data_IF_631976196415
#
_entry.id   IF_631976196415
#
_cell.length_a   1.000
_cell.length_b   1.000
_cell.length_c   1.000
_cell.angle_alpha   90.00
_cell.angle_beta   90.00
_cell.angle_gamma   90.00
#
_symmetry.space_group_name_H-M   'P 1'
#
loop_
_entity.id
_entity.type
_entity.pdbx_description
1 polymer ?
#
# COMPACT_ATOMS: atom_id res chain seq x y z
N UNK A 1 23.49 11.65 8.91
CA UNK A 1 22.66 12.14 8.96
C UNK A 1 21.84 13.33 8.08
N UNK A 2 23.01 14.26 7.77
CA UNK A 2 22.88 15.41 7.18
C UNK A 2 22.60 15.74 5.85
N UNK A 3 22.57 14.10 5.07
CA UNK A 3 23.16 14.23 3.58
C UNK A 3 21.12 14.13 3.05
N UNK A 4 20.55 13.86 3.55
CA UNK A 4 18.78 13.54 2.57
C UNK A 4 18.44 15.07 2.45
N UNK A 5 18.63 15.63 3.43
CA UNK A 5 18.11 17.23 3.18
C UNK A 5 18.81 18.23 2.62
N UNK A 6 20.11 17.63 1.40
CA UNK A 6 20.96 18.74 0.78
C UNK A 6 21.22 17.84 -0.11
N UNK A 7 19.98 16.83 -0.92
CA UNK A 7 19.73 16.68 -2.52
C UNK A 7 19.15 17.64 -3.15
N UNK A 8 19.40 18.33 -4.37
CA UNK A 8 18.81 19.02 -4.95
C UNK A 8 18.58 18.24 -6.12
N UNK A 9 16.92 18.71 -6.98
CA UNK A 9 16.38 19.77 -6.16
C UNK A 9 15.76 19.43 -4.69
N UNK A 10 15.50 20.29 -4.19
CA UNK A 10 14.47 20.38 -2.44
C UNK A 10 12.97 19.31 -2.80
N UNK A 11 12.90 18.22 -1.92
CA UNK A 11 11.45 17.50 -2.44
C UNK A 11 10.43 18.26 -1.01
N UNK A 12 10.70 19.90 -0.69
CA UNK A 12 9.83 20.36 0.33
C UNK A 12 7.90 19.18 0.10
N UNK A 13 7.62 19.04 0.99
CA UNK A 13 7.75 18.71 2.36
C UNK A 13 8.80 17.07 2.91
N UNK A 14 8.74 16.97 2.48
CA UNK A 14 9.38 15.49 2.31
C UNK A 14 10.77 15.12 2.90
N UNK A 15 11.80 16.15 2.79
CA UNK A 15 12.96 16.24 3.19
C UNK A 15 13.00 16.22 4.82
N UNK A 16 12.07 16.99 5.37
CA UNK A 16 11.87 17.47 6.52
C UNK A 16 11.38 16.14 7.28
N UNK A 17 10.39 15.70 6.76
CA UNK A 17 9.74 13.98 7.35
C UNK A 17 10.77 13.30 7.18
N UNK A 18 11.44 12.82 5.94
CA UNK A 18 12.34 12.06 6.15
C UNK A 18 13.84 12.12 6.95
N UNK A 19 13.89 13.37 7.32
CA UNK A 19 14.84 13.35 8.76
C UNK A 19 14.05 12.61 10.01
N UNK A 20 12.98 12.72 10.50
CA UNK A 20 12.37 12.36 11.60
C UNK A 20 11.81 11.23 11.34
N UNK A 21 11.80 10.53 9.96
CA UNK A 21 12.19 9.17 10.06
C UNK A 21 13.35 8.63 10.70
N UNK A 22 14.50 8.95 9.84
CA UNK A 22 15.66 8.27 9.98
C UNK A 22 16.34 8.13 11.08
N UNK A 23 16.04 9.53 12.52
CA UNK A 23 16.39 9.52 13.16
C UNK A 23 15.36 9.08 14.78
N UNK A 24 14.29 8.89 14.24
CA UNK A 24 13.52 7.97 14.97
C UNK A 24 14.32 6.36 14.73
N UNK A 25 14.06 6.03 13.76
CA UNK A 25 14.40 4.92 13.03
C UNK A 25 16.20 4.52 13.54
N UNK A 26 16.70 5.46 13.85
CA UNK A 26 18.35 5.24 14.52
C UNK A 26 17.92 5.23 15.85
N UNK A 27 17.23 5.41 16.59
CA UNK A 27 16.87 5.38 18.14
C UNK A 27 16.14 4.07 18.16
N UNK A 28 15.80 3.34 17.77
CA UNK A 28 15.17 1.67 17.69
C UNK A 28 15.77 1.33 17.20
N UNK A 29 17.04 1.46 16.39
CA UNK A 29 17.90 0.54 15.98
C UNK A 29 19.23 0.33 17.32
N UNK A 30 19.81 1.62 17.75
CA UNK A 30 20.50 1.45 18.55
C UNK A 30 19.82 0.42 19.84
N UNK A 31 18.80 0.69 20.26
CA UNK A 31 18.17 -0.33 21.26
C UNK A 31 18.20 -1.51 21.02
N UNK A 32 17.80 -1.94 19.46
CA UNK A 32 17.63 -3.56 19.31
C UNK A 32 18.87 -3.83 19.67
N UNK A 33 20.22 -2.72 18.84
CA UNK A 33 21.23 -3.56 19.24
C UNK A 33 21.81 -4.08 20.17
N UNK A 34 21.11 -3.22 21.43
CA UNK A 34 21.79 -3.26 23.00
C UNK A 34 21.31 -4.26 23.82
N UNK A 35 19.74 -4.16 23.27
CA UNK A 35 19.39 -5.63 23.67
C UNK A 35 19.60 -6.94 23.10
N UNK A 36 20.42 -7.15 21.82
CA UNK A 36 20.91 -8.42 21.18
C UNK A 36 21.96 -8.63 21.54
N UNK A 37 22.86 -7.63 21.80
CA UNK A 37 23.89 -7.59 22.45
C UNK A 37 24.06 -8.28 24.19
N UNK A 38 22.87 -7.10 25.02
CA UNK A 38 22.89 -8.11 26.36
C UNK A 38 22.06 -9.53 26.46
N UNK A 39 21.49 -9.44 25.35
CA UNK A 39 21.23 -11.27 25.41
C UNK A 39 22.15 -12.11 24.96
N UNK A 40 22.86 -11.77 24.17
CA UNK A 40 23.80 -12.76 23.93
C UNK A 40 24.94 -12.74 24.30
N UNK A 41 25.23 -11.81 25.21
CA UNK A 41 26.36 -11.83 26.44
C UNK A 41 25.44 -12.80 27.56
N UNK A 42 24.16 -13.12 27.71
CA UNK A 42 23.66 -14.04 28.75
C UNK A 42 24.04 -13.03 30.31
N UNK A 43 24.13 -11.48 30.27
CA UNK A 43 23.91 -11.06 31.11
C UNK A 43 22.72 -10.50 31.79
N UNK A 44 21.87 -11.19 31.27
CA UNK A 44 20.49 -11.66 32.08
C UNK A 44 20.59 -12.65 33.37
N UNK A 45 21.69 -13.39 33.41
CA UNK A 45 21.43 -14.26 34.23
C UNK A 45 22.26 -13.79 35.37
N UNK A 46 23.13 -12.75 35.29
CA UNK A 46 23.84 -11.66 36.05
C UNK A 46 23.21 -10.78 36.62
N UNK A 47 22.35 -10.27 36.02
CA UNK A 47 21.53 -8.88 36.51
C UNK A 47 19.98 -9.10 37.12
N UNK A 48 19.17 -10.67 37.01
CA UNK A 48 18.51 -10.79 37.43
C UNK A 48 17.52 -9.96 36.25
N UNK A 49 17.59 -10.12 35.30
CA UNK A 49 16.51 -9.35 34.01
C UNK A 49 16.36 -7.77 34.36
N UNK A 50 17.86 -7.07 35.19
CA UNK A 50 17.06 -5.62 35.29
C UNK A 50 17.31 -4.94 34.37
N UNK A 51 18.50 -5.01 33.50
CA UNK A 51 18.91 -4.23 32.08
C UNK A 51 17.58 -4.63 31.09
N UNK A 52 17.20 -5.92 31.18
CA UNK A 52 16.29 -6.82 30.34
C UNK A 52 14.90 -5.43 30.19
N UNK A 53 14.40 -5.67 31.54
CA UNK A 53 13.87 -4.69 32.18
C UNK A 53 13.47 -3.41 31.60
N UNK A 54 14.42 -2.95 32.30
CA UNK A 54 14.83 -1.19 31.58
C UNK A 54 14.86 -1.23 30.05
N UNK A 55 15.35 -1.65 29.36
CA UNK A 55 15.42 -1.75 27.74
C UNK A 55 14.34 -2.30 26.81
N UNK A 56 13.43 -2.83 27.50
CA UNK A 56 12.51 -3.11 27.53
C UNK A 56 11.45 -1.94 26.99
N UNK A 57 11.40 -1.25 28.15
CA UNK A 57 10.84 -0.13 28.35
C UNK A 57 11.01 0.88 27.34
N UNK A 58 12.38 0.92 27.13
CA UNK A 58 12.77 1.63 26.42
C UNK A 58 12.26 1.58 24.69
N UNK A 59 12.31 0.49 24.36
CA UNK A 59 12.24 -0.34 23.39
C UNK A 59 10.51 -0.25 22.71
N UNK A 60 9.70 0.19 24.14
CA UNK A 60 8.38 0.59 23.61
C UNK A 60 7.97 1.74 23.34
N UNK A 61 8.87 2.88 24.33
CA UNK A 61 8.70 3.83 24.10
C UNK A 61 9.20 4.75 22.26
N UNK A 62 10.61 3.80 22.03
CA UNK A 62 10.80 4.47 20.79
C UNK A 62 10.02 3.19 19.61
N UNK A 63 9.19 2.38 19.86
CA UNK A 63 8.66 2.17 18.93
C UNK A 63 7.10 2.56 18.84
N UNK A 64 6.90 3.70 20.05
CA UNK A 64 5.28 4.71 20.22
C UNK A 64 5.81 5.93 19.80
N UNK A 65 7.36 6.03 19.61
CA UNK A 65 7.49 7.71 19.09
C UNK A 65 7.91 7.19 17.49
N UNK A 66 8.11 6.34 17.13
CA UNK A 66 8.71 5.97 15.51
C UNK A 66 7.40 5.55 14.64
N UNK A 67 6.19 5.15 15.22
CA UNK A 67 5.07 4.74 14.50
C UNK A 67 4.69 5.91 13.81
N UNK A 68 4.18 6.90 14.45
CA UNK A 68 3.48 7.99 13.90
C UNK A 68 4.33 8.54 12.69
N UNK A 69 5.68 8.92 13.13
CA UNK A 69 6.73 9.47 11.92
C UNK A 69 6.92 8.62 10.71
N UNK A 70 7.02 7.10 10.97
CA UNK A 70 7.15 6.14 9.86
C UNK A 70 5.91 6.30 9.02
N UNK A 71 4.53 6.34 9.78
CA UNK A 71 3.13 6.70 8.92
C UNK A 71 3.44 8.10 7.60
N UNK A 72 3.47 9.14 9.02
CA UNK A 72 3.83 10.45 8.24
C UNK A 72 4.80 10.56 6.93
N UNK A 73 6.06 9.58 6.88
CA UNK A 73 7.01 9.50 5.84
C UNK A 73 6.39 8.89 4.73
N UNK A 74 5.96 7.79 5.24
CA UNK A 74 5.27 6.76 4.26
C UNK A 74 4.12 7.59 3.53
N UNK A 75 3.44 8.73 4.10
CA UNK A 75 2.05 9.71 3.53
C UNK A 75 2.67 9.92 2.63
N UNK A 76 3.76 11.05 2.60
CA UNK A 76 4.43 12.00 2.20
C UNK A 76 4.85 11.62 1.05
N UNK A 77 5.43 10.01 0.59
CA UNK A 77 6.19 9.24 -0.38
C UNK A 77 4.75 9.04 -1.52
N UNK A 78 3.59 8.83 -0.62
CA UNK A 78 2.36 8.41 -1.65
C UNK A 78 2.40 9.65 -2.16
N UNK A 79 1.54 10.57 -1.31
CA UNK A 79 1.56 11.92 -2.30
C UNK A 79 2.12 12.41 -3.28
N UNK A 80 3.69 12.36 -3.00
CA UNK A 80 4.50 12.72 -4.09
C UNK A 80 4.65 11.79 -5.48
N UNK A 81 4.43 10.43 -4.93
CA UNK A 81 4.25 9.63 -6.28
C UNK A 81 2.92 9.27 -6.89
N UNK A 82 1.37 9.95 -6.16
CA UNK A 82 0.15 10.06 -6.84
C UNK A 82 0.75 11.48 -7.88
N UNK A 83 1.29 12.33 -7.38
CA UNK A 83 1.19 13.75 -8.27
C UNK A 83 1.98 13.34 -9.28
N UNK A 84 3.45 12.94 -9.13
CA UNK A 84 3.93 12.76 -10.52
C UNK A 84 3.46 11.71 -11.23
N UNK A 85 2.35 10.16 -11.00
CA UNK A 85 1.72 9.67 -11.71
C UNK A 85 0.42 10.53 -12.59
N UNK A 86 -0.26 11.13 -11.64
CA UNK A 86 -1.24 12.20 -12.56
C UNK A 86 -0.65 13.63 -13.66
N UNK A 87 1.09 13.86 -13.18
CA UNK A 87 1.60 14.71 -14.31
C UNK A 87 1.87 14.02 -15.34
N UNK A 88 2.44 12.56 -15.14
CA UNK A 88 2.48 11.55 -16.47
C UNK A 88 1.47 11.42 -17.09
N UNK A 89 0.33 10.76 -16.80
CA UNK A 89 -0.66 10.40 -17.47
C UNK A 89 -1.28 11.87 -18.24
N UNK A 90 -0.98 12.99 -17.43
CA UNK A 90 -1.41 14.32 -18.76
C UNK A 90 -0.23 14.65 -19.68
N UNK A 91 1.03 14.03 -19.66
CA UNK A 91 1.96 14.68 -20.33
C UNK A 91 1.71 13.04 -21.62
N UNK A 92 1.58 11.74 -21.16
CA UNK A 92 1.21 10.72 -22.33
C UNK A 92 0.14 11.47 -23.01
N UNK A 93 -1.18 11.81 -22.35
CA UNK A 93 -2.16 12.24 -23.06
C UNK A 93 -1.73 13.76 -24.28
N UNK A 94 -1.29 14.66 -23.63
CA UNK A 94 -0.51 15.40 -24.65
C UNK A 94 0.03 14.96 -26.24
N UNK A 95 1.18 13.79 -25.42
CA UNK A 95 1.80 13.38 -26.38
C UNK A 95 1.36 12.29 -27.19
N UNK A 96 1.02 11.64 -26.80
CA UNK A 96 0.21 10.22 -27.89
C UNK A 96 -1.05 10.34 -27.63
N UNK A 97 -1.81 11.10 -26.94
CA UNK A 97 -3.09 10.70 -26.60
C UNK A 97 -3.78 9.63 -25.64
N UNK A 98 -5.07 9.25 -26.56
CA UNK A 98 -5.37 8.00 -25.07
C UNK A 98 -4.90 6.92 -25.79
N UNK A 99 -3.75 6.33 -26.00
CA UNK A 99 -2.95 5.04 -25.94
C UNK A 99 -3.40 3.84 -25.03
N UNK A 100 -2.80 2.89 -25.63
CA UNK A 100 -2.71 1.88 -24.34
C UNK A 100 -1.77 2.50 -23.38
N UNK A 101 -0.74 3.18 -23.19
CA UNK A 101 0.22 3.70 -22.59
C UNK A 101 -0.40 4.12 -20.98
N UNK A 102 -1.61 5.27 -21.69
CA UNK A 102 -2.69 6.61 -21.14
C UNK A 102 -2.92 5.46 -20.48
N UNK A 103 -3.99 4.39 -20.83
CA UNK A 103 -5.35 3.92 -20.09
C UNK A 103 -4.84 2.82 -18.99
N UNK A 104 -3.04 2.10 -19.37
CA UNK A 104 -2.84 1.36 -18.35
C UNK A 104 -2.45 2.20 -17.18
N UNK A 105 -1.65 3.43 -17.35
CA UNK A 105 -1.55 4.20 -16.54
C UNK A 105 -2.49 4.37 -15.62
N UNK A 106 -3.95 4.90 -16.40
CA UNK A 106 -5.02 5.65 -16.13
C UNK A 106 -5.94 4.40 -14.72
N UNK A 107 -5.75 3.02 -15.76
CA UNK A 107 -6.31 2.02 -14.66
C UNK A 107 -5.44 1.88 -13.25
N UNK A 108 -4.38 2.07 -13.20
CA UNK A 108 -3.15 1.80 -12.14
C UNK A 108 -3.43 3.02 -11.79
N UNK A 109 -3.81 3.77 -11.79
CA UNK A 109 -3.90 5.10 -11.14
C UNK A 109 -5.56 4.52 -10.15
N UNK A 110 -6.39 4.52 -10.81
CA UNK A 110 -7.80 4.22 -10.39
C UNK A 110 -7.70 3.28 -9.36
N UNK A 111 -7.10 2.32 -9.61
CA UNK A 111 -7.02 0.54 -8.73
C UNK A 111 -6.27 1.19 -7.36
N UNK A 112 -5.12 1.77 -7.45
CA UNK A 112 -4.27 2.37 -6.19
C UNK A 112 -5.32 3.01 -5.61
N UNK A 113 -6.36 4.55 -5.87
CA UNK A 113 -7.26 5.23 -5.25
C UNK A 113 -7.66 4.05 -4.90
N UNK A 114 -9.04 3.32 -5.05
CA UNK A 114 -10.17 2.19 -5.09
C UNK A 114 -9.10 1.64 -4.13
N UNK A 115 -8.09 0.89 -3.96
CA UNK A 115 -7.61 0.13 -2.94
C UNK A 115 -7.38 0.90 -1.45
N UNK A 116 -6.90 1.94 -1.41
CA UNK A 116 -6.02 2.99 -0.74
C UNK A 116 -7.87 3.28 0.00
N UNK A 117 -8.84 3.23 -0.48
CA UNK A 117 -9.98 3.85 0.24
C UNK A 117 -10.57 2.78 0.50
N UNK A 118 -10.92 0.74 0.11
CA UNK A 118 -11.86 0.04 0.36
C UNK A 118 -10.90 -0.70 1.87
N UNK A 119 -9.24 -0.33 1.59
CA UNK A 119 -8.81 -0.89 2.98
C UNK A 119 -9.23 -0.09 4.15
N UNK A 120 -9.83 0.72 4.14
CA UNK A 120 -9.96 1.38 5.85
C UNK A 120 -11.43 0.43 6.27
N UNK A 121 -11.08 1.01 7.90
CA UNK A 121 -12.54 0.37 8.60
C UNK A 121 -13.63 0.61 8.09
N UNK A 122 -13.52 2.06 7.88
CA UNK A 122 -15.07 2.13 6.87
C UNK A 122 -14.74 3.01 5.83
N UNK A 123 -15.49 3.11 4.66
CA UNK A 123 -15.85 4.05 3.74
C UNK A 123 -17.45 4.10 3.03
N UNK A 124 -17.18 4.86 2.45
CA UNK A 124 -18.71 5.48 1.50
C UNK A 124 -18.64 4.28 0.19
N UNK A 125 -19.64 3.63 0.67
CA UNK A 125 -19.51 1.96 -0.62
C UNK A 125 -20.11 2.34 -1.99
N UNK A 126 -21.55 3.42 -1.74
CA UNK A 126 -22.01 3.80 -2.83
C UNK A 126 -20.49 4.92 -4.02
N UNK A 127 -20.00 6.06 -3.49
CA UNK A 127 -19.21 6.56 -3.80
C UNK A 127 -17.99 5.40 -4.54
N UNK A 128 -17.65 4.09 -3.65
CA UNK A 128 -16.52 3.65 -4.02
C UNK A 128 -17.32 2.60 -5.08
N UNK A 129 -18.84 2.41 -5.26
CA UNK A 129 -19.45 2.04 -6.68
C UNK A 129 -19.26 2.27 -7.94
N UNK A 130 -19.58 3.56 -7.58
CA UNK A 130 -19.14 4.71 -8.80
C UNK A 130 -17.73 4.66 -9.29
N UNK A 131 -16.98 4.52 -8.41
CA UNK A 131 -15.54 4.56 -8.70
C UNK A 131 -14.52 3.32 -9.36
N UNK A 132 -15.36 2.55 -8.70
CA UNK A 132 -15.15 0.75 -9.77
C UNK A 132 -16.20 0.97 -10.71
N UNK A 133 -17.10 1.51 -11.45
CA UNK A 133 -17.62 1.51 -12.73
C UNK A 133 -16.89 2.22 -13.75
N UNK A 134 -16.26 3.61 -12.86
CA UNK A 134 -15.31 4.39 -14.00
C UNK A 134 -14.18 3.29 -13.96
N UNK A 135 -13.27 2.64 -13.09
CA UNK A 135 -12.50 1.73 -13.52
C UNK A 135 -12.92 0.49 -14.55
N UNK A 136 -13.98 -0.20 -14.18
CA UNK A 136 -14.58 -0.65 -14.90
C UNK A 136 -14.59 -0.37 -17.11
N UNK A 137 -14.93 0.80 -17.20
CA UNK A 137 -15.29 1.72 -18.34
C UNK A 137 -13.37 2.05 -18.78
N UNK A 138 -12.85 1.96 -17.99
CA UNK A 138 -11.07 2.76 -18.47
C UNK A 138 -10.66 1.09 -18.98
N UNK A 139 -10.98 0.06 -18.24
CA UNK A 139 -10.30 -1.29 -18.78
C UNK A 139 -11.21 -1.35 -19.87
N UNK A 140 -12.11 -1.20 -20.32
CA UNK A 140 -12.76 -1.19 -21.27
C UNK A 140 -12.08 -0.73 -22.59
N UNK A 141 -11.56 0.39 -22.30
CA UNK A 141 -11.02 1.41 -23.20
C UNK A 141 -9.27 1.19 -23.51
N UNK A 142 -8.93 0.70 -22.64
CA UNK A 142 -7.54 -0.09 -22.74
C UNK A 142 -7.74 -1.21 -23.32
N UNK A 143 -8.63 -2.17 -23.63
CA UNK A 143 -9.08 -3.23 -24.32
C UNK A 143 -8.65 -3.24 -25.37
N UNK A 144 -9.69 -1.81 -26.19
CA UNK A 144 -10.24 -1.30 -27.14
C UNK A 144 -8.76 -0.87 -28.10
N UNK A 145 -7.79 -0.59 -27.42
CA UNK A 145 -6.75 0.13 -28.20
C UNK A 145 -5.52 -1.02 -27.73
N UNK A 146 -5.83 -2.36 -27.25
CA UNK A 146 -4.94 -3.51 -27.14
C UNK A 146 -5.02 -3.90 -28.58
N UNK A 147 -3.93 -3.45 -29.35
CA UNK A 147 -4.65 -4.36 -31.19
C UNK A 147 -3.17 -5.37 -31.01
N UNK A 148 -2.41 -5.92 -30.17
CA UNK A 148 -1.31 -6.51 -30.18
C UNK A 148 -1.71 -7.93 -29.46
N UNK A 149 -2.48 -7.87 -28.33
CA UNK A 149 -2.61 -9.10 -27.59
C UNK A 149 -1.65 -8.97 -26.81
N UNK A 150 -0.40 -8.88 -26.63
CA UNK A 150 0.51 -8.69 -25.78
C UNK A 150 0.65 -8.71 -24.35
N UNK A 151 -0.31 -7.76 -24.17
CA UNK A 151 -0.24 -6.91 -22.45
C UNK A 151 -1.68 -7.80 -22.02
N UNK A 152 -1.91 -9.22 -22.83
CA UNK A 152 -3.12 -9.44 -22.50
C UNK A 152 -3.82 -10.06 -20.72
N UNK A 153 -2.47 -10.34 -19.92
CA UNK A 153 -2.52 -10.36 -18.78
C UNK A 153 -2.42 -9.44 -17.54
N UNK A 154 -2.11 -8.30 -17.98
CA UNK A 154 -2.19 -6.90 -17.15
C UNK A 154 -3.66 -6.58 -17.52
N UNK A 155 -4.40 -6.74 -18.68
CA UNK A 155 -5.70 -6.36 -19.23
C UNK A 155 -6.57 -7.74 -17.65
N UNK A 156 -6.41 -8.86 -17.96
CA UNK A 156 -7.31 -9.79 -17.69
C UNK A 156 -7.04 -9.59 -16.09
N UNK A 157 -5.86 -9.21 -15.55
CA UNK A 157 -5.47 -8.93 -14.04
C UNK A 157 -6.70 -7.47 -13.57
N UNK A 158 -6.28 -6.74 -13.98
CA UNK A 158 -7.02 -5.34 -13.55
C UNK A 158 -8.40 -5.86 -13.68
N UNK A 159 -8.93 -6.16 -15.01
CA UNK A 159 -10.72 -6.94 -14.69
C UNK A 159 -10.82 -7.85 -13.05
N UNK A 160 -9.81 -8.31 -12.93
CA UNK A 160 -10.37 -9.77 -12.15
C UNK A 160 -9.95 -8.64 -10.38
N UNK A 161 -9.23 -7.90 -10.53
CA UNK A 161 -9.46 -6.45 -9.71
C UNK A 161 -10.44 -5.96 -9.36
N UNK A 162 -10.77 -5.70 -10.65
CA UNK A 162 -11.94 -4.46 -10.74
C UNK A 162 -13.05 -5.45 -10.08
N UNK A 163 -13.31 -7.15 -10.54
CA UNK A 163 -14.38 -7.11 -10.31
C UNK A 163 -14.44 -7.86 -8.74
N UNK A 164 -13.17 -8.07 -7.65
CA UNK A 164 -13.43 -8.48 -6.91
C UNK A 164 -13.36 -7.28 -6.01
N UNK A 165 -12.99 -5.84 -6.53
CA UNK A 165 -13.08 -5.08 -5.53
C UNK A 165 -14.75 -4.68 -5.30
N UNK A 166 -15.67 -4.73 -6.53
CA UNK A 166 -16.70 -4.66 -7.00
C UNK A 166 -17.55 -5.37 -5.75
N UNK A 167 -17.06 -6.49 -5.76
CA UNK A 167 -17.83 -8.12 -4.68
C UNK A 167 -18.00 -7.11 -3.26
N UNK A 168 -16.48 -6.96 -2.94
CA UNK A 168 -15.89 -6.53 -1.62
C UNK A 168 -17.24 -5.17 -1.08
N UNK A 169 -17.21 -4.05 -1.94
CA UNK A 169 -17.77 -3.04 -1.85
C UNK A 169 -19.14 -3.21 -1.94
N UNK A 170 -19.46 -4.10 -3.10
CA UNK A 170 -21.19 -4.73 -2.65
C UNK A 170 -21.45 -5.38 -1.04
N UNK A 171 -20.47 -6.36 -0.84
CA UNK A 171 -20.72 -6.90 0.88
C UNK A 171 -20.85 -5.40 1.95
N UNK A 172 -20.04 -4.00 2.11
CA UNK A 172 -20.28 -3.64 2.41
C UNK A 172 -21.67 -2.68 2.61
N UNK A 173 -21.67 -2.26 1.23
CA UNK A 173 -22.62 -1.44 0.95
C UNK A 173 -24.16 -2.52 1.41
N UNK A 174 -24.29 -3.59 1.30
CA UNK A 174 -25.74 -4.53 1.06
C UNK A 174 -25.56 -5.05 3.01
N UNK A 175 -24.78 -4.64 3.69
CA UNK A 175 -24.71 -5.07 4.63
C UNK A 175 -24.28 -6.78 4.95
N UNK A 176 -23.77 -7.29 4.50
CA UNK A 176 -23.79 -8.34 4.50
C UNK A 176 -22.63 -9.52 5.49
N UNK A 177 -22.90 -9.10 6.35
CA UNK A 177 -21.90 -9.89 7.33
C UNK A 177 -20.99 -11.73 6.78
N UNK A 178 -19.97 -11.39 7.67
CA UNK A 178 -19.56 -12.85 7.22
C UNK A 178 -20.13 -13.80 8.14
N UNK A 179 -20.12 -14.96 7.80
CA UNK A 179 -20.67 -16.07 8.93
C UNK A 179 -19.18 -16.41 9.93
N UNK A 180 -19.59 -17.21 11.45
CA UNK A 180 -18.33 -17.31 11.77
C UNK A 180 -17.33 -17.86 11.78
N UNK A 181 -17.11 -19.04 10.84
CA UNK A 181 -16.49 -19.54 9.74
C UNK A 181 -15.34 -18.73 8.98
N UNK A 182 -16.16 -17.31 8.46
CA UNK A 182 -15.46 -16.57 7.34
C UNK A 182 -14.65 -15.36 7.88
N UNK A 183 -15.29 -15.24 9.56
CA UNK A 183 -14.73 -14.23 10.52
C UNK A 183 -13.57 -14.66 10.65
N UNK A 184 -12.93 -15.97 11.18
CA UNK A 184 -11.86 -16.21 11.48
C UNK A 184 -11.05 -16.57 10.41
N UNK A 185 -11.33 -16.82 9.20
CA UNK A 185 -10.57 -17.34 8.37
C UNK A 185 -10.37 -15.80 7.05
N UNK A 186 -10.80 -14.96 7.14
CA UNK A 186 -10.75 -13.41 6.82
C UNK A 186 -9.44 -12.60 7.21
N UNK A 187 -9.51 -12.98 8.50
CA UNK A 187 -7.96 -12.52 9.49
C UNK A 187 -7.11 -13.16 9.01
N UNK A 188 -7.01 -14.71 8.65
CA UNK A 188 -5.49 -15.57 8.11
C UNK A 188 -4.92 -14.97 6.81
N UNK A 189 -3.83 -14.96 7.22
CA UNK A 189 -3.08 -13.56 6.37
C UNK A 189 -2.24 -14.81 4.88
N UNK A 190 -2.36 -16.12 5.25
CA UNK A 190 -2.35 -17.22 4.44
C UNK A 190 -3.84 -17.44 3.32
N UNK A 191 -4.87 -17.46 3.79
CA UNK A 191 -5.81 -18.38 3.08
C UNK A 191 -6.85 -16.82 3.33
N UNK A 192 -7.13 -15.92 3.74
CA UNK A 192 -8.11 -14.80 4.18
C UNK A 192 -8.54 -14.73 2.35
N UNK A 193 -7.94 -14.84 1.68
CA UNK A 193 -8.19 -14.13 0.28
C UNK A 193 -9.32 -14.96 -0.42
N UNK A 194 -9.11 -16.33 0.55
CA UNK A 194 -10.40 -17.64 -0.47
C UNK A 194 -11.82 -17.26 0.35
N UNK A 195 -11.78 -16.51 1.05
CA UNK A 195 -13.15 -15.83 1.82
C UNK A 195 -13.74 -15.17 0.20
N UNK A 196 -14.81 -15.42 0.01
CA UNK A 196 -15.54 -14.76 -1.50
C UNK A 196 -16.19 -12.98 -0.59
N UNK A 197 -15.77 -12.34 -1.67
CA UNK A 197 -16.34 -10.97 -1.44
C UNK A 197 -15.57 -10.20 -0.46
N UNK A 198 -14.45 -10.46 -0.04
CA UNK A 198 -13.42 -10.13 1.15
C UNK A 198 -12.24 -9.27 0.49
N UNK A 199 -11.85 -7.69 1.16
CA UNK A 199 -10.72 -7.17 0.88
C UNK A 199 -9.37 -7.99 0.69
N UNK A 200 -9.13 -9.01 1.47
CA UNK A 200 -8.07 -10.21 1.29
C UNK A 200 -8.06 -10.41 -0.51
N UNK A 201 -9.46 -10.38 -0.72
CA UNK A 201 -9.51 -11.58 -2.26
C UNK A 201 -9.56 -10.06 -3.25
N UNK A 202 -9.93 -9.04 -2.70
CA UNK A 202 -9.55 -7.60 -3.14
C UNK A 202 -8.11 -7.14 -3.60
N UNK A 203 -7.19 -7.32 -2.59
CA UNK A 203 -6.01 -7.23 -2.31
C UNK A 203 -5.08 -7.72 -3.09
N UNK A 204 -5.11 -9.49 -2.74
CA UNK A 204 -4.65 -9.93 -3.92
C UNK A 204 -4.71 -9.86 -5.22
N UNK A 205 -6.11 -9.35 -5.94
CA UNK A 205 -6.00 -9.74 -7.41
C UNK A 205 -4.97 -8.11 -7.44
N UNK A 206 -5.21 -6.89 -6.78
CA UNK A 206 -4.85 -5.95 -6.82
C UNK A 206 -3.41 -5.73 -7.02
N UNK A 207 -2.57 -6.73 -6.16
CA UNK A 207 -1.38 -7.47 -6.75
C UNK A 207 -1.15 -7.97 -7.52
N UNK A 208 -1.32 -8.73 -7.76
CA UNK A 208 -1.64 -9.47 -9.72
C UNK A 208 -1.27 -8.59 -10.50
N UNK A 209 -2.45 -7.47 -10.13
CA UNK A 209 -2.65 -6.42 -11.63
C UNK A 209 -1.21 -5.36 -11.42
N UNK A 210 -1.03 -5.14 -10.35
CA UNK A 210 0.53 -4.58 -9.90
C UNK A 210 1.66 -5.37 -10.47
N UNK A 211 1.54 -6.61 -10.33
CA UNK A 211 2.76 -7.70 -10.69
C UNK A 211 2.74 -7.45 -12.18
N UNK A 212 1.82 -7.43 -12.96
CA UNK A 212 1.40 -7.54 -14.76
C UNK A 212 1.48 -6.35 -14.85
N UNK A 213 1.38 -5.09 -14.46
CA UNK A 213 1.89 -3.60 -14.95
C UNK A 213 3.58 -3.57 -14.91
N UNK A 214 4.20 -3.98 -14.14
CA UNK A 214 5.19 -3.87 -14.16
C UNK A 214 6.24 -4.70 -14.91
N UNK A 215 5.54 -5.75 -15.36
CA UNK A 215 5.83 -6.50 -16.57
C UNK A 215 6.14 -6.49 -17.91
N UNK A 216 5.03 -4.67 -18.04
CA UNK A 216 4.68 -3.83 -19.69
C UNK A 216 6.01 -3.37 -19.69
N UNK A 217 7.32 -3.22 -19.14
CA UNK A 217 8.40 -2.87 -19.40
C UNK A 217 9.61 -3.66 -19.99
#
# INVERSE_FOLDING_TARGET
MKQVAALTPLLEPIDGVAVSYIDSAAALGNTINEMEKYYTQENYKDDAFAKGKALHQTLLKNIEDFKPVSEKYHEAIQEINDRRQLTQLKRIEEAEGKTFNYYSLAVMISAKQINKVISADTFDAEAMMKKVAELETMIAQLKEVNTDGRNSSFISSAADYQLQAKKYIRRIRDNVEYSDFEKKRVQDPATGWMVADSYPASLRSYNEMVDDYNRLR
#
